data_IF_175617176091
#
_entry.id   IF_175617176091
#
_cell.length_a   1.000
_cell.length_b   1.000
_cell.length_c   1.000
_cell.angle_alpha   90.00
_cell.angle_beta   90.00
_cell.angle_gamma   90.00
#
_symmetry.space_group_name_H-M   'P 1'
#
loop_
_entity.id
_entity.type
_entity.pdbx_description
1 polymer ?
#
# COMPACT_ATOMS: atom_id res chain seq x y z
N UNK A 1 6.08 -7.95 -0.35
CA UNK A 1 6.26 -7.10 0.82
C UNK A 1 5.85 -7.65 1.82
N UNK A 2 4.55 -8.28 2.20
CA UNK A 2 4.13 -8.61 4.14
C UNK A 2 5.12 -9.46 4.81
N UNK A 3 5.77 -10.45 3.63
CA UNK A 3 6.70 -11.59 4.69
C UNK A 3 7.80 -10.78 5.35
N UNK A 4 8.69 -9.97 3.96
CA UNK A 4 9.80 -9.41 3.83
C UNK A 4 9.76 -8.03 5.07
N UNK A 5 8.32 -7.49 5.48
CA UNK A 5 8.13 -6.53 6.77
C UNK A 5 8.03 -7.15 7.83
N UNK A 6 7.55 -8.48 7.56
CA UNK A 6 7.76 -9.36 9.41
C UNK A 6 9.02 -10.17 9.68
N UNK A 7 9.81 -9.97 8.62
CA UNK A 7 11.66 -10.41 8.78
C UNK A 7 12.06 -9.38 9.33
N UNK A 8 11.68 -8.07 8.65
CA UNK A 8 12.57 -7.00 9.09
C UNK A 8 11.99 -6.37 10.53
N UNK A 9 10.78 -6.58 11.07
CA UNK A 9 10.62 -6.07 12.40
C UNK A 9 9.43 -4.84 12.35
N UNK A 10 9.01 -5.01 11.00
CA UNK A 10 7.68 -4.29 10.16
C UNK A 10 6.58 -4.65 10.80
N UNK A 11 5.44 -3.64 11.05
CA UNK A 11 4.45 -4.07 10.43
C UNK A 11 3.19 -3.63 8.99
N UNK A 12 2.81 -4.32 8.36
CA UNK A 12 2.30 -3.75 7.17
C UNK A 12 1.05 -3.74 7.32
N UNK A 13 -0.19 -3.08 7.03
CA UNK A 13 -1.86 -3.45 6.81
C UNK A 13 -2.25 -2.97 5.48
N UNK A 14 -3.06 -4.14 4.81
CA UNK A 14 -3.78 -3.86 3.54
C UNK A 14 -4.70 -3.30 3.76
N UNK A 15 -5.08 -2.27 2.93
CA UNK A 15 -6.35 -1.44 2.82
C UNK A 15 -7.12 -1.51 1.52
N UNK A 16 -8.42 -2.19 1.57
CA UNK A 16 -9.15 -2.23 -0.01
C UNK A 16 -10.30 -1.06 0.19
N UNK A 17 -10.11 -0.17 1.05
CA UNK A 17 -10.82 1.26 0.78
C UNK A 17 -10.05 2.17 0.35
N UNK A 18 -10.63 2.59 -0.55
CA UNK A 18 -9.37 3.83 -0.85
C UNK A 18 -9.92 4.60 -2.39
N UNK A 19 -9.83 6.11 -2.30
CA UNK A 19 -10.19 6.40 -3.80
C UNK A 19 -9.13 6.06 -5.10
N UNK A 20 -9.70 5.17 -5.68
CA UNK A 20 -8.61 4.60 -6.81
C UNK A 20 -8.27 6.04 -8.03
N UNK A 21 -9.28 7.00 -8.12
CA UNK A 21 -9.06 8.23 -9.26
C UNK A 21 -8.62 8.75 -8.81
N UNK A 22 -8.49 9.67 -7.32
CA UNK A 22 -7.25 10.48 -6.84
C UNK A 22 -6.26 9.96 -6.51
N UNK A 23 -6.37 8.83 -6.22
CA UNK A 23 -4.84 8.02 -5.83
C UNK A 23 -4.42 7.47 -7.18
N UNK A 24 -4.73 7.35 -8.42
CA UNK A 24 -3.89 7.06 -9.86
C UNK A 24 -3.69 8.48 -10.29
N UNK A 25 -3.97 9.46 -10.27
CA UNK A 25 -3.85 11.33 -10.45
C UNK A 25 -2.88 11.78 -9.66
N UNK A 26 -2.65 11.30 -8.15
CA UNK A 26 -1.60 11.62 -7.23
C UNK A 26 -0.31 10.88 -7.48
N UNK A 27 -0.55 9.48 -8.05
CA UNK A 27 0.75 9.06 -8.20
C UNK A 27 1.43 9.29 -9.77
N UNK A 28 0.59 9.89 -10.80
CA UNK A 28 1.05 9.70 -11.42
C UNK A 28 0.65 8.48 -12.79
N UNK A 29 -0.18 7.31 -12.17
CA UNK A 29 -0.41 6.37 -12.83
C UNK A 29 -1.08 6.23 -14.23
N UNK A 30 -0.19 5.40 -15.09
CA UNK A 30 -0.45 5.51 -16.20
C UNK A 30 -1.81 4.42 -16.41
N UNK A 31 -2.20 4.83 -17.77
CA UNK A 31 -3.75 4.51 -18.18
C UNK A 31 -4.20 3.00 -17.93
N UNK A 32 -3.23 2.53 -18.66
CA UNK A 32 -3.17 1.02 -18.51
C UNK A 32 -2.56 0.18 -17.17
N UNK A 33 -2.85 1.05 -16.26
CA UNK A 33 -2.78 0.40 -14.80
C UNK A 33 -3.57 0.61 -13.69
N UNK A 34 -4.13 -0.65 -13.29
CA UNK A 34 -4.85 -0.41 -12.13
C UNK A 34 -4.43 -0.68 -10.02
N UNK A 35 -4.67 0.60 -9.47
CA UNK A 35 -4.84 0.05 -8.18
C UNK A 35 -5.54 -1.25 -7.48
N UNK A 36 -4.79 -2.36 -7.06
CA UNK A 36 -4.91 -3.29 -6.62
C UNK A 36 -5.71 -3.16 -5.30
N UNK A 37 -4.57 -2.69 -4.19
CA UNK A 37 -4.50 -2.79 -3.04
C UNK A 37 -3.28 -1.72 -2.83
N UNK A 38 -3.47 -1.41 -1.41
CA UNK A 38 -2.51 -0.06 -0.72
C UNK A 38 -2.24 -0.49 0.44
N UNK A 39 -0.74 -0.71 0.67
CA UNK A 39 -0.23 -1.14 2.01
C UNK A 39 0.30 -0.06 2.92
N UNK A 40 -0.07 0.01 4.04
CA UNK A 40 0.75 0.73 5.30
C UNK A 40 1.77 0.00 5.40
N UNK A 41 2.86 0.39 5.97
CA UNK A 41 4.29 -0.34 6.30
C UNK A 41 5.00 1.25 7.77
N UNK A 42 4.94 0.21 8.81
CA UNK A 42 5.44 0.93 9.08
C UNK A 42 6.02 0.17 10.69
N UNK A 43 6.87 0.39 11.80
CA UNK A 43 7.05 -0.01 12.78
C UNK A 43 5.86 -0.33 13.61
N UNK A 44 5.83 -1.26 14.45
CA UNK A 44 4.84 -1.70 15.33
C UNK A 44 4.83 -0.99 16.84
N UNK A 45 3.80 -0.57 16.96
CA UNK A 45 3.90 -0.13 18.38
C UNK A 45 4.42 -1.36 19.68
N UNK A 46 5.11 -0.44 20.13
CA UNK A 46 5.32 -1.52 21.27
C UNK A 46 4.34 -2.10 22.21
#
# INVERSE_FOLDING_TARGET
VYLYCASEGFSTVVRGLFNSENLAKLINLGKDKEIILTQTVGHPKK
#
